data_IF_726820040736
#
_entry.id   IF_726820040736
#
_cell.length_a   1.000
_cell.length_b   1.000
_cell.length_c   1.000
_cell.angle_alpha   90.00
_cell.angle_beta   90.00
_cell.angle_gamma   90.00
#
_symmetry.space_group_name_H-M   'P 1'
#
loop_
_entity.id
_entity.type
_entity.pdbx_description
1 polymer ?
#
# COMPACT_ATOMS: atom_id res chain seq x y z
N UNK A 1 25.82 9.14 -18.21
CA UNK A 1 26.63 10.24 -17.05
C UNK A 1 28.13 10.62 -17.65
N UNK A 2 28.31 11.24 -17.77
CA UNK A 2 29.72 11.93 -18.52
C UNK A 2 30.05 12.87 -16.72
N UNK A 3 31.02 12.66 -16.28
CA UNK A 3 31.38 12.36 -15.23
C UNK A 3 31.58 14.30 -14.95
N UNK A 4 30.71 14.19 -13.56
CA UNK A 4 30.94 15.49 -12.61
C UNK A 4 31.80 15.56 -11.42
N UNK A 5 31.82 16.46 -10.51
CA UNK A 5 32.39 16.69 -9.07
C UNK A 5 33.03 15.34 -8.57
N UNK A 6 32.29 13.63 -8.82
CA UNK A 6 32.71 12.40 -8.45
C UNK A 6 33.68 11.87 -9.00
N UNK A 7 34.25 12.10 -9.85
CA UNK A 7 35.42 11.68 -9.71
C UNK A 7 36.63 11.61 -9.11
N UNK A 8 36.74 12.34 -8.17
CA UNK A 8 37.73 12.51 -7.49
C UNK A 8 37.46 12.13 -6.28
N UNK A 9 36.70 11.64 -5.63
CA UNK A 9 36.40 10.91 -4.65
C UNK A 9 36.46 9.69 -4.70
N UNK A 10 36.56 9.11 -3.10
CA UNK A 10 36.49 7.19 -3.12
C UNK A 10 35.27 6.68 -3.26
N UNK A 11 35.38 5.26 -3.77
CA UNK A 11 34.08 5.02 -4.14
C UNK A 11 33.36 4.76 -2.99
N UNK A 12 33.52 5.02 -1.73
CA UNK A 12 32.55 4.87 -0.81
C UNK A 12 31.74 6.22 -1.03
N UNK A 13 31.64 7.43 -1.45
CA UNK A 13 31.49 8.86 -1.59
C UNK A 13 29.84 8.88 -2.84
N UNK A 14 30.75 7.95 -3.13
CA UNK A 14 29.71 7.50 -4.96
C UNK A 14 29.05 6.76 -4.16
N UNK A 15 28.61 5.89 -3.58
CA UNK A 15 27.64 4.91 -3.01
C UNK A 15 26.98 5.41 -2.22
N UNK A 16 27.51 6.58 -1.70
CA UNK A 16 26.12 7.12 -0.70
C UNK A 16 25.55 8.68 -1.61
N UNK A 17 26.39 8.63 -2.53
CA UNK A 17 25.29 10.11 -3.03
C UNK A 17 24.21 9.44 -4.12
N UNK A 18 24.37 8.29 -4.89
CA UNK A 18 23.48 7.13 -5.01
C UNK A 18 22.21 7.02 -4.85
N UNK A 19 22.48 6.20 -2.93
CA UNK A 19 21.77 5.85 -1.82
C UNK A 19 20.73 7.14 -1.80
N UNK A 20 21.07 8.19 -1.66
CA UNK A 20 20.66 9.64 -1.13
C UNK A 20 19.61 10.02 -2.71
N UNK A 21 19.95 9.71 -3.35
CA UNK A 21 19.51 10.55 -4.70
C UNK A 21 18.11 9.64 -4.21
N UNK A 22 18.47 8.14 -4.32
CA UNK A 22 17.08 7.45 -4.58
C UNK A 22 16.02 7.04 -2.89
N UNK A 23 16.78 7.61 -2.11
CA UNK A 23 16.28 7.77 -0.59
C UNK A 23 15.23 9.23 -0.55
N UNK A 24 16.34 10.24 -1.67
CA UNK A 24 15.11 11.51 -1.45
C UNK A 24 13.61 10.98 -2.37
N UNK A 25 14.26 10.25 -3.80
CA UNK A 25 12.79 10.04 -4.71
C UNK A 25 11.93 9.21 -4.09
N UNK A 26 11.89 8.35 -2.75
CA UNK A 26 11.39 7.34 -1.87
C UNK A 26 10.39 9.02 -1.04
N UNK A 27 10.95 9.59 -0.40
CA UNK A 27 10.77 10.08 0.52
C UNK A 27 9.23 10.98 -0.16
N UNK A 28 9.83 11.78 -1.45
CA UNK A 28 9.18 12.71 -2.24
C UNK A 28 7.51 11.73 -3.08
N UNK A 29 7.88 10.51 -2.96
CA UNK A 29 6.84 10.26 -3.09
C UNK A 29 5.33 8.99 -2.06
N UNK A 30 6.78 9.50 -0.83
CA UNK A 30 5.64 8.87 0.24
C UNK A 30 4.72 10.38 0.32
N UNK A 31 5.12 11.67 0.62
CA UNK A 31 4.68 12.72 0.66
C UNK A 31 3.87 13.00 -0.40
N UNK A 32 4.18 12.64 -1.66
CA UNK A 32 3.23 12.89 -2.69
C UNK A 32 1.74 12.12 -2.50
N UNK A 33 1.97 11.34 -1.83
CA UNK A 33 0.91 10.11 -2.09
C UNK A 33 0.11 10.17 -0.98
N UNK A 34 -0.03 10.84 0.35
CA UNK A 34 -0.13 11.39 1.40
C UNK A 34 -1.13 12.39 0.71
N UNK A 35 -0.34 13.74 0.81
CA UNK A 35 -0.63 15.07 0.64
C UNK A 35 -2.18 15.21 -0.82
N UNK A 36 -1.43 14.40 -1.23
CA UNK A 36 -2.49 14.23 -2.90
C UNK A 36 -3.40 13.31 -3.70
N UNK A 37 -2.77 11.83 -3.03
CA UNK A 37 -3.16 11.05 -3.38
C UNK A 37 -4.20 9.89 -2.37
N UNK A 38 -4.62 10.76 -1.47
CA UNK A 38 -5.68 10.87 -0.27
C UNK A 38 -5.30 9.80 0.66
N UNK A 39 -4.00 9.70 0.90
CA UNK A 39 -3.18 8.56 1.83
C UNK A 39 -3.74 7.17 1.76
N UNK A 40 -4.26 7.31 2.98
CA UNK A 40 -5.36 5.78 3.64
C UNK A 40 -6.46 5.89 3.12
N UNK A 41 -7.30 6.40 2.08
CA UNK A 41 -8.25 6.08 1.86
C UNK A 41 -8.37 4.76 0.79
N UNK A 42 -9.24 4.50 1.47
CA UNK A 42 -9.32 3.31 0.22
C UNK A 42 -10.20 3.34 -0.94
N UNK A 43 -9.42 2.74 -1.93
CA UNK A 43 -10.08 2.26 -3.24
C UNK A 43 -11.22 1.74 -3.20
N UNK A 44 -11.71 0.49 -2.38
CA UNK A 44 -12.82 -0.52 -2.78
C UNK A 44 -12.92 -0.69 -0.91
N UNK A 45 -14.18 -0.54 -0.88
CA UNK A 45 -14.88 -0.76 0.51
C UNK A 45 -14.51 -2.70 0.52
N UNK A 46 -14.79 -3.08 1.57
CA UNK A 46 -14.55 -4.10 1.98
C UNK A 46 -16.12 -4.92 1.63
N UNK A 47 -17.18 -4.26 2.28
CA UNK A 47 -18.51 -4.16 1.61
C UNK A 47 -19.08 -5.04 -0.18
N UNK A 48 -18.31 -4.39 -0.74
CA UNK A 48 -17.79 -4.63 -1.89
C UNK A 48 -17.79 -6.56 -2.40
N UNK A 49 -16.32 -6.91 -1.89
CA UNK A 49 -15.73 -8.16 -2.12
C UNK A 49 -16.60 -9.01 -0.97
N UNK A 50 -17.07 -8.77 0.36
CA UNK A 50 -18.07 -9.05 0.81
C UNK A 50 -19.24 -9.77 0.29
N UNK A 51 -20.05 -8.71 -0.42
CA UNK A 51 -21.20 -9.21 -0.74
C UNK A 51 -21.71 -9.68 -2.30
N UNK A 52 -19.79 -9.67 -2.77
CA UNK A 52 -19.85 -10.75 -3.77
C UNK A 52 -19.99 -12.21 -3.35
N UNK A 53 -18.78 -12.22 -2.55
CA UNK A 53 -18.80 -13.69 -1.82
C UNK A 53 -19.96 -14.54 -1.21
N UNK A 54 -20.52 -13.28 -0.16
CA UNK A 54 -21.90 -14.21 0.20
C UNK A 54 -23.28 -14.21 -0.83
N UNK A 55 -23.15 -13.77 -1.87
CA UNK A 55 -24.07 -14.23 -2.77
C UNK A 55 -24.05 -15.44 -3.28
N UNK A 56 -23.01 -16.12 -3.67
CA UNK A 56 -22.46 -17.78 -3.59
C UNK A 56 -22.61 -18.48 -2.30
N UNK A 57 -23.13 -18.20 -1.10
CA UNK A 57 -22.98 -19.02 -0.15
C UNK A 57 -24.63 -19.10 0.11
N UNK A 58 -25.13 -17.95 -0.17
CA UNK A 58 -27.08 -18.03 0.50
C UNK A 58 -27.59 -19.02 0.12
N UNK A 59 -26.93 -19.88 -1.64
CA UNK A 59 -27.83 -21.00 -2.07
C UNK A 59 -27.59 -22.01 -1.02
N UNK A 60 -26.79 -22.08 -0.38
CA UNK A 60 -26.26 -23.81 0.20
C UNK A 60 -26.68 -23.85 1.68
N UNK A 61 -26.51 -23.14 2.85
CA UNK A 61 -26.17 -23.26 4.55
C UNK A 61 -26.13 -22.65 5.48
N UNK A 62 -27.04 -21.22 4.94
CA UNK A 62 -26.29 -19.88 6.15
C UNK A 62 -27.18 -19.45 6.98
N UNK A 63 -28.83 -20.39 7.70
CA UNK A 63 -28.68 -19.22 8.46
C UNK A 63 -28.59 -19.57 9.76
N UNK A 64 -27.84 -20.46 10.65
CA UNK A 64 -27.74 -20.63 12.06
C UNK A 64 -26.02 -20.75 12.04
N UNK A 65 -25.22 -20.39 10.96
CA UNK A 65 -23.08 -19.88 10.68
C UNK A 65 -23.86 -18.89 11.39
N UNK A 66 -24.62 -18.03 10.96
CA UNK A 66 -24.40 -16.16 10.75
C UNK A 66 -24.50 -15.65 11.95
N UNK A 67 -24.63 -16.10 13.24
CA UNK A 67 -24.63 -16.04 14.65
C UNK A 67 -23.51 -15.85 15.45
N UNK A 68 -22.92 -17.16 14.92
CA UNK A 68 -21.53 -17.21 15.50
C UNK A 68 -20.50 -16.36 14.33
N UNK A 69 -20.28 -16.21 13.31
CA UNK A 69 -19.33 -15.72 12.93
C UNK A 69 -19.69 -13.95 12.93
N UNK A 70 -20.59 -13.33 13.26
CA UNK A 70 -20.83 -12.08 13.32
C UNK A 70 -19.61 -11.57 14.21
N UNK A 71 -19.25 -12.06 15.54
CA UNK A 71 -18.33 -11.78 16.37
C UNK A 71 -17.27 -11.75 16.36
N UNK A 72 -16.68 -12.97 15.60
CA UNK A 72 -15.20 -13.10 15.00
C UNK A 72 -15.03 -12.96 13.70
N UNK A 73 -15.88 -12.24 12.92
CA UNK A 73 -16.26 -11.54 11.66
C UNK A 73 -15.40 -9.89 11.94
N UNK A 74 -16.36 -9.47 13.42
CA UNK A 74 -15.71 -7.80 13.42
C UNK A 74 -14.56 -7.53 13.72
N UNK A 75 -13.47 -8.69 14.67
CA UNK A 75 -12.00 -8.95 14.92
C UNK A 75 -11.45 -8.96 13.83
N UNK A 76 -11.38 -9.73 12.61
CA UNK A 76 -10.93 -10.19 11.98
C UNK A 76 -11.24 -8.94 10.46
N UNK A 77 -11.98 -8.47 10.70
CA UNK A 77 -12.51 -7.50 9.65
C UNK A 77 -12.02 -6.00 10.14
N UNK A 78 -11.66 -5.91 11.56
CA UNK A 78 -11.14 -4.63 11.73
C UNK A 78 -9.34 -4.40 11.07
N UNK A 79 -9.28 -5.39 11.53
CA UNK A 79 -7.57 -6.09 11.18
C UNK A 79 -7.37 -6.08 9.87
N UNK A 80 -8.24 -6.89 8.96
CA UNK A 80 -7.80 -6.63 7.58
C UNK A 80 -8.63 -5.15 7.16
N UNK A 81 -9.31 -3.98 7.48
CA UNK A 81 -9.58 -2.97 7.04
C UNK A 81 -8.17 -2.14 7.67
N UNK A 82 -7.09 -2.08 8.47
CA UNK A 82 -6.32 -1.75 8.56
C UNK A 82 -4.63 -2.46 7.40
N UNK A 83 -5.06 -3.70 7.17
CA UNK A 83 -4.26 -4.48 6.14
C UNK A 83 -4.56 -3.74 5.11
N UNK A 84 -5.46 -3.12 4.69
CA UNK A 84 -6.12 -3.08 3.08
C UNK A 84 -5.62 -1.59 3.01
N UNK A 85 -5.58 -0.49 4.26
CA UNK A 85 -5.84 0.59 3.87
C UNK A 85 -3.93 0.71 4.20
N UNK A 86 -2.94 0.45 4.75
CA UNK A 86 -1.52 0.39 4.95
C UNK A 86 -1.34 -0.18 3.69
N UNK A 87 -1.81 -1.49 3.06
CA UNK A 87 -1.38 -1.87 1.26
C UNK A 87 -1.83 -0.94 0.52
N UNK A 88 -3.17 -0.51 0.55
CA UNK A 88 -3.23 0.68 -0.53
C UNK A 88 -2.55 2.47 -1.22
N UNK A 89 -1.81 2.10 0.41
CA UNK A 89 -0.86 3.52 0.24
C UNK A 89 0.63 3.13 -0.10
N UNK A 90 1.00 1.48 0.02
CA UNK A 90 2.38 1.31 -0.55
C UNK A 90 1.93 0.80 -2.02
N UNK A 91 0.95 0.98 -2.48
CA UNK A 91 0.60 0.65 -3.72
C UNK A 91 0.68 1.93 -4.28
N UNK A 92 0.22 3.08 -4.12
CA UNK A 92 0.30 4.41 -4.36
C UNK A 92 1.54 4.94 -4.82
N UNK A 93 3.06 4.55 -3.46
CA UNK A 93 4.02 5.07 -3.38
C UNK A 93 4.75 4.21 -4.45
N UNK A 94 4.73 3.18 -4.65
CA UNK A 94 5.11 2.14 -5.99
C UNK A 94 4.48 2.65 -7.02
N UNK A 95 3.92 2.79 -7.33
CA UNK A 95 3.09 3.23 -8.83
C UNK A 95 3.98 4.65 -9.22
N UNK A 96 3.98 5.48 -8.18
CA UNK A 96 4.47 6.83 -8.50
C UNK A 96 6.50 6.78 -8.44
N UNK A 97 6.65 5.51 -7.69
CA UNK A 97 8.39 5.75 -7.85
C UNK A 97 9.12 5.34 -9.17
N UNK A 98 7.97 4.27 -10.01
CA UNK A 98 8.37 3.98 -11.50
C UNK A 98 7.78 5.15 -12.23
N UNK A 99 7.58 6.20 -11.71
CA UNK A 99 7.36 7.56 -13.06
C UNK A 99 8.68 8.06 -12.76
N UNK A 100 9.46 8.09 -11.69
CA UNK A 100 10.79 9.18 -11.52
C UNK A 100 11.92 8.11 -11.36
N UNK A 101 11.94 6.74 -11.36
CA UNK A 101 13.00 5.94 -12.00
C UNK A 101 13.03 5.59 -13.73
#
# INVERSE_FOLDING_TARGET
>A
MVSGFMTEHSAVIFIFFFLAEYASIVLICIFTSILFLGGYLKMFSLDFLINGFFFFDIINVDFFKNIYTEVNINFINTLLDGLISSLMLGIKSCLLIFVFI
#
